data_IF_386329331283
#
_entry.id   IF_386329331283
#
_cell.length_a   1.000
_cell.length_b   1.000
_cell.length_c   1.000
_cell.angle_alpha   90.00
_cell.angle_beta   90.00
_cell.angle_gamma   90.00
#
_symmetry.space_group_name_H-M   'P 1'
#
loop_
_entity.id
_entity.type
_entity.pdbx_description
1 polymer ?
#
# COMPACT_ATOMS: atom_id res chain seq x y z
N UNK A 1 19.23 -6.97 -8.68
CA UNK A 1 18.28 -6.31 -9.28
C UNK A 1 17.37 -5.94 -8.12
N UNK A 2 17.46 -4.86 -7.57
CA UNK A 2 17.02 -4.21 -6.55
C UNK A 2 15.06 -4.91 -6.55
N UNK A 3 13.84 -5.39 -5.75
CA UNK A 3 12.84 -5.31 -6.06
C UNK A 3 12.14 -4.58 -5.09
N UNK A 4 12.03 -3.09 -5.93
CA UNK A 4 11.53 -2.24 -5.86
C UNK A 4 10.01 -1.88 -6.26
N UNK A 5 9.23 -1.92 -5.66
CA UNK A 5 7.85 -1.40 -6.08
C UNK A 5 7.06 -0.02 -5.45
N UNK A 6 6.32 0.31 -6.97
CA UNK A 6 5.62 1.46 -6.34
C UNK A 6 4.10 1.25 -6.17
N UNK A 7 3.69 1.75 -4.99
CA UNK A 7 1.94 1.55 -5.50
C UNK A 7 1.51 2.84 -5.12
N UNK A 8 0.27 2.65 -5.96
CA UNK A 8 -0.74 3.84 -5.84
C UNK A 8 -1.92 4.07 -5.27
N UNK A 9 -2.23 4.47 -4.10
CA UNK A 9 -3.52 4.03 -3.29
C UNK A 9 -4.29 5.20 -3.26
N UNK A 10 -5.47 5.12 -4.23
CA UNK A 10 -6.47 6.63 -4.27
C UNK A 10 -7.13 6.65 -3.00
N UNK A 11 -6.33 6.05 -2.11
CA UNK A 11 -7.43 6.29 -0.32
C UNK A 11 -5.57 6.51 -0.24
N UNK A 12 -5.94 6.97 1.25
CA UNK A 12 -5.05 6.37 2.37
C UNK A 12 -5.61 5.04 2.92
N UNK A 13 -4.86 4.29 3.47
CA UNK A 13 -5.10 2.35 3.32
C UNK A 13 -5.30 2.48 5.13
N UNK A 14 -4.83 3.64 5.94
CA UNK A 14 -5.34 3.78 7.36
C UNK A 14 -5.81 4.80 7.14
N UNK A 15 -6.73 4.27 8.27
CA UNK A 15 -7.32 3.13 9.30
C UNK A 15 -7.69 2.14 8.20
N UNK A 16 -7.65 0.78 8.63
CA UNK A 16 -8.74 -0.22 8.03
C UNK A 16 -10.11 -0.90 8.35
N UNK A 17 -10.32 0.09 8.02
CA UNK A 17 -12.25 0.70 7.91
C UNK A 17 -13.12 0.63 6.98
N UNK A 18 -12.71 0.11 6.02
CA UNK A 18 -13.68 0.34 4.68
C UNK A 18 -13.12 -0.76 3.37
N UNK A 19 -13.89 -1.69 3.01
CA UNK A 19 -13.28 -2.83 2.01
C UNK A 19 -12.48 -2.43 1.75
N UNK A 20 -12.35 -1.24 0.73
CA UNK A 20 -11.51 -1.41 0.02
C UNK A 20 -10.29 -0.81 0.09
N UNK A 21 -10.07 -0.71 1.31
CA UNK A 21 -8.72 -0.67 1.65
C UNK A 21 -7.70 -1.96 2.09
N UNK A 22 -8.93 -2.73 2.91
CA UNK A 22 -8.21 -4.29 3.39
C UNK A 22 -7.41 -4.96 2.94
N UNK A 23 -7.51 -5.62 1.14
CA UNK A 23 -6.88 -5.96 0.68
C UNK A 23 -5.16 -5.57 0.43
N UNK A 24 -5.26 -4.08 0.11
CA UNK A 24 -3.42 -3.16 -0.23
C UNK A 24 -3.04 -3.18 1.09
N UNK A 25 -3.56 -3.17 2.35
CA UNK A 25 -2.84 -2.35 3.90
C UNK A 25 -1.94 -3.96 3.99
N UNK A 26 -2.86 -5.11 3.98
CA UNK A 26 -2.63 -6.77 4.48
C UNK A 26 -1.30 -6.79 3.22
N UNK A 27 -1.37 -6.79 2.30
CA UNK A 27 -0.41 -7.13 0.99
C UNK A 27 0.72 -6.37 1.08
N UNK A 28 1.15 -5.25 1.75
CA UNK A 28 2.30 -4.43 2.01
C UNK A 28 3.04 -5.61 2.84
N UNK A 29 2.97 -5.62 4.13
CA UNK A 29 3.56 -6.58 4.95
C UNK A 29 3.80 -7.50 4.23
N UNK A 30 3.22 -8.60 3.73
CA UNK A 30 3.59 -9.84 3.05
C UNK A 30 4.62 -9.84 1.90
N UNK A 31 4.49 -8.39 1.40
CA UNK A 31 5.61 -7.95 0.38
C UNK A 31 6.68 -7.59 0.69
N UNK A 32 6.79 -6.87 2.08
CA UNK A 32 8.24 -6.44 2.58
C UNK A 32 8.61 -7.68 2.92
N UNK A 33 8.30 -8.78 3.68
CA UNK A 33 8.51 -10.36 4.38
C UNK A 33 9.29 -10.78 2.90
N UNK A 34 8.51 -10.66 1.86
CA UNK A 34 9.60 -11.09 0.10
C UNK A 34 10.82 -10.66 -0.29
N UNK A 35 11.42 -9.36 0.94
CA UNK A 35 12.92 -8.35 0.63
C UNK A 35 11.76 -7.62 -0.33
N UNK A 36 10.96 -6.89 -0.61
CA UNK A 36 10.24 -6.24 -1.43
C UNK A 36 10.12 -4.85 -0.76
N UNK A 37 11.29 -3.57 -1.55
CA UNK A 37 11.08 -2.96 -1.49
C UNK A 37 9.55 -1.44 -2.11
N UNK A 38 9.20 -1.13 -0.83
CA UNK A 38 8.05 -0.71 -1.13
C UNK A 38 7.63 0.84 -1.25
N UNK A 39 7.63 1.61 -2.01
CA UNK A 39 7.02 2.71 -2.15
C UNK A 39 5.83 2.92 -1.85
N UNK A 40 4.80 3.30 -1.30
CA UNK A 40 3.46 3.69 -1.49
C UNK A 40 3.23 5.05 -1.40
N UNK A 41 2.58 5.78 -2.53
CA UNK A 41 2.20 6.57 -2.87
C UNK A 41 0.48 7.13 -2.18
N UNK A 42 -0.14 7.32 -1.01
CA UNK A 42 -1.51 7.75 -0.72
C UNK A 42 -1.68 8.73 -1.11
N UNK A 43 -2.99 8.96 -1.48
CA UNK A 43 -3.75 9.96 -2.18
C UNK A 43 -4.57 10.15 -1.06
N UNK A 44 -5.31 11.64 -0.96
CA UNK A 44 -6.79 11.52 -0.28
C UNK A 44 -7.99 12.23 -0.86
N UNK A 45 -8.69 11.75 -1.00
CA UNK A 45 -9.73 12.59 -2.05
C UNK A 45 -10.25 13.18 -1.55
N UNK A 46 -10.11 14.55 -2.30
CA UNK A 46 -10.20 16.04 -2.38
C UNK A 46 -9.16 16.80 -1.89
N UNK A 47 -8.00 16.80 -2.34
CA UNK A 47 -6.76 17.60 -1.99
C UNK A 47 -5.64 17.26 -2.80
#
# INVERSE_FOLDING_TARGET
MEKHLHIIALNVPFPVDYGGVVDLFWKLPSLQAQGVNIHLHCFDYGR
#
